data_IF_117316128075
#
_entry.id   IF_117316128075
#
_cell.length_a   1.000
_cell.length_b   1.000
_cell.length_c   1.000
_cell.angle_alpha   90.00
_cell.angle_beta   90.00
_cell.angle_gamma   90.00
#
_symmetry.space_group_name_H-M   'P 1'
#
loop_
_entity.id
_entity.type
_entity.pdbx_description
1 polymer ?
#
# COMPACT_ATOMS: atom_id res chain seq x y z
N UNK A 1 -31.43 73.96 63.32
CA UNK A 1 -31.21 73.52 62.30
C UNK A 1 -30.62 71.63 61.96
N UNK A 2 -31.21 70.95 62.40
CA UNK A 2 -31.24 69.78 61.16
C UNK A 2 -29.76 69.34 60.78
N UNK A 3 -30.33 67.77 60.81
CA UNK A 3 -29.46 66.78 60.08
C UNK A 3 -27.77 66.69 61.15
N UNK A 4 -27.89 65.79 61.67
CA UNK A 4 -28.69 63.96 61.33
C UNK A 4 -26.92 62.80 60.41
N UNK A 5 -26.77 62.16 60.85
CA UNK A 5 -26.31 60.51 60.83
C UNK A 5 -25.17 60.66 60.54
N UNK A 6 -24.15 59.84 60.85
CA UNK A 6 -23.25 58.77 60.35
C UNK A 6 -23.84 57.49 59.81
N UNK A 7 -23.85 56.47 58.71
CA UNK A 7 -22.27 56.07 58.90
C UNK A 7 -21.77 55.22 57.56
N UNK A 8 -20.47 54.50 58.41
CA UNK A 8 -20.06 53.53 57.56
C UNK A 8 -19.95 52.72 55.60
N UNK A 9 -19.21 52.81 55.28
CA UNK A 9 -18.79 51.49 54.04
C UNK A 9 -18.93 51.42 53.03
N UNK A 10 -17.79 51.27 51.93
CA UNK A 10 -17.92 50.23 50.90
C UNK A 10 -16.39 50.04 50.08
N UNK A 11 -15.85 49.30 49.95
CA UNK A 11 -16.00 47.93 49.13
C UNK A 11 -16.08 48.79 47.49
N UNK A 12 -14.88 48.56 47.31
CA UNK A 12 -14.13 48.71 45.50
C UNK A 12 -14.01 47.52 45.05
N UNK A 13 -14.55 46.52 45.01
CA UNK A 13 -14.69 45.17 43.67
C UNK A 13 -13.73 45.58 42.17
N UNK A 14 -12.70 45.22 41.85
CA UNK A 14 -12.16 44.31 40.86
C UNK A 14 -12.51 45.17 39.81
N UNK A 15 -11.81 45.54 38.83
CA UNK A 15 -11.19 45.40 37.27
C UNK A 15 -9.98 44.97 36.72
N UNK A 16 -10.17 43.26 36.81
CA UNK A 16 -8.94 42.45 35.86
C UNK A 16 -9.20 43.08 34.62
N UNK A 17 -8.35 43.75 34.47
CA UNK A 17 -8.12 44.02 32.45
C UNK A 17 -7.01 42.53 31.76
N UNK A 18 -7.95 42.16 31.15
CA UNK A 18 -7.83 40.96 30.93
C UNK A 18 -6.66 41.46 29.59
N UNK A 19 -5.29 40.38 29.32
CA UNK A 19 -4.71 40.76 28.22
C UNK A 19 -4.79 39.71 27.30
N UNK A 20 -5.27 40.13 26.25
CA UNK A 20 -5.13 39.44 25.07
C UNK A 20 -4.17 39.10 24.55
N UNK A 21 -3.79 37.95 24.50
CA UNK A 21 -2.85 37.62 24.01
C UNK A 21 -2.68 36.16 22.82
N UNK A 22 -3.60 37.18 21.68
CA UNK A 22 -3.94 36.07 20.64
C UNK A 22 -2.22 35.29 20.47
N UNK A 23 -2.78 34.21 20.55
CA UNK A 23 -2.02 33.03 20.44
C UNK A 23 -1.82 32.52 19.16
N UNK A 24 -0.24 32.92 18.87
CA UNK A 24 0.18 32.10 17.65
C UNK A 24 0.75 31.00 17.57
N UNK A 25 0.09 29.54 18.38
CA UNK A 25 0.86 28.88 18.68
C UNK A 25 -0.10 27.45 17.87
N UNK A 26 -1.71 27.99 17.30
CA UNK A 26 -2.03 27.21 16.73
C UNK A 26 -1.96 26.92 15.28
N UNK A 27 -1.72 27.81 14.50
CA UNK A 27 -1.10 27.53 13.54
C UNK A 27 -0.20 26.07 13.16
N UNK A 28 1.12 26.45 13.79
CA UNK A 28 2.27 25.73 13.85
C UNK A 28 1.73 24.08 14.18
N UNK A 29 0.34 23.92 14.91
CA UNK A 29 -0.10 22.92 15.75
C UNK A 29 -0.34 22.06 14.75
N UNK A 30 -1.14 22.23 13.81
CA UNK A 30 -2.06 21.66 12.69
C UNK A 30 -1.25 21.59 11.29
N UNK A 31 0.11 22.54 11.13
CA UNK A 31 1.26 21.70 10.24
C UNK A 31 1.88 20.64 10.22
N UNK A 32 2.58 20.06 11.68
CA UNK A 32 3.12 19.23 11.85
C UNK A 32 2.48 18.10 11.26
N UNK A 33 0.89 17.31 11.72
CA UNK A 33 0.01 15.84 11.37
C UNK A 33 -0.22 15.92 10.24
N UNK A 34 -0.57 17.21 9.39
CA UNK A 34 -0.47 17.56 8.22
C UNK A 34 0.78 16.83 6.61
N UNK A 35 1.71 17.53 7.72
CA UNK A 35 3.25 17.06 6.81
C UNK A 35 3.97 15.56 7.16
N UNK A 36 3.28 14.55 7.89
CA UNK A 36 3.68 13.75 9.07
C UNK A 36 2.61 12.28 8.09
N UNK A 37 1.71 13.24 7.75
CA UNK A 37 0.38 12.47 6.80
C UNK A 37 0.82 12.62 5.39
N UNK A 38 1.46 13.74 4.93
CA UNK A 38 2.54 13.73 3.61
C UNK A 38 3.51 12.66 3.31
N UNK A 39 4.37 12.22 4.34
CA UNK A 39 5.17 11.18 4.59
C UNK A 39 4.76 10.09 3.73
N UNK A 40 3.41 9.57 4.72
CA UNK A 40 2.95 8.18 4.12
C UNK A 40 2.82 7.53 3.02
N UNK A 41 2.70 8.46 2.00
CA UNK A 41 2.33 8.61 0.15
C UNK A 41 3.58 7.16 -0.04
N UNK A 42 3.41 6.03 0.17
CA UNK A 42 4.21 4.99 -0.39
C UNK A 42 4.67 5.38 -2.03
N UNK A 43 5.85 5.26 -2.35
CA UNK A 43 6.06 5.68 -3.97
C UNK A 43 4.93 4.47 -4.79
N UNK A 44 4.10 5.21 -5.20
CA UNK A 44 3.06 4.32 -6.39
C UNK A 44 4.50 3.39 -7.27
N UNK A 45 4.39 2.38 -6.90
CA UNK A 45 5.10 1.21 -7.72
C UNK A 45 5.13 1.45 -9.12
N UNK A 46 6.50 1.27 -10.16
CA UNK A 46 6.09 1.64 -11.03
C UNK A 46 4.75 1.25 -11.97
N UNK A 47 4.19 1.92 -12.74
CA UNK A 47 2.93 1.92 -13.01
C UNK A 47 2.41 0.69 -14.08
N UNK A 48 1.71 -0.19 -12.68
CA UNK A 48 1.36 -1.85 -13.71
C UNK A 48 0.98 -1.50 -15.28
N UNK A 49 1.79 -1.85 -16.13
CA UNK A 49 1.90 -1.81 -17.55
C UNK A 49 1.32 -3.31 -17.73
N UNK A 50 -0.14 -3.86 -17.18
CA UNK A 50 -0.19 -5.60 -17.97
C UNK A 50 -0.28 -5.79 -19.23
N UNK A 51 -0.02 -4.58 -20.08
CA UNK A 51 -0.30 -4.96 -21.47
C UNK A 51 1.27 -4.86 -22.08
N UNK A 52 2.21 -4.12 -21.17
CA UNK A 52 3.86 -4.29 -21.58
C UNK A 52 3.87 -5.98 -21.76
N UNK A 53 4.83 -6.38 -23.13
CA UNK A 53 5.40 -7.75 -23.47
C UNK A 53 6.46 -8.36 -22.02
N UNK A 54 6.21 -9.12 -21.17
CA UNK A 54 7.08 -9.80 -20.08
C UNK A 54 8.61 -10.05 -21.35
N UNK A 55 9.45 -9.34 -20.28
CA UNK A 55 10.98 -9.47 -20.94
C UNK A 55 12.01 -11.31 -20.86
N UNK A 56 11.82 -11.51 -22.46
CA UNK A 56 12.64 -12.94 -22.80
C UNK A 56 13.71 -12.72 -23.33
N UNK A 57 14.62 -11.72 -23.24
CA UNK A 57 16.09 -11.41 -23.98
C UNK A 57 16.62 -12.39 -23.55
N UNK A 58 16.88 -12.56 -22.48
CA UNK A 58 17.58 -13.74 -21.70
C UNK A 58 16.99 -14.52 -20.78
N UNK A 59 17.96 -15.75 -20.47
CA UNK A 59 17.86 -16.47 -19.56
C UNK A 59 17.59 -15.77 -17.90
N UNK A 60 18.38 -14.70 -17.75
CA UNK A 60 18.44 -13.76 -16.39
C UNK A 60 17.01 -13.00 -16.15
N UNK A 61 16.77 -12.43 -17.73
CA UNK A 61 15.61 -11.30 -18.01
C UNK A 61 14.29 -12.16 -18.13
N UNK A 62 14.16 -13.36 -18.18
CA UNK A 62 13.10 -14.04 -18.44
C UNK A 62 12.60 -14.42 -16.54
N UNK A 63 14.02 -15.40 -15.76
CA UNK A 63 13.54 -15.02 -14.47
C UNK A 63 13.46 -14.18 -13.72
N UNK A 64 13.55 -12.62 -13.97
CA UNK A 64 13.37 -11.46 -13.21
C UNK A 64 11.91 -11.49 -13.79
N UNK A 65 11.80 -11.56 -15.20
CA UNK A 65 10.20 -10.91 -15.49
C UNK A 65 9.13 -12.24 -14.94
N UNK A 66 9.73 -13.57 -14.75
CA UNK A 66 8.85 -14.57 -13.98
C UNK A 66 8.58 -14.17 -12.39
N UNK A 67 9.82 -13.76 -12.00
CA UNK A 67 9.50 -13.54 -10.34
C UNK A 67 8.84 -12.25 -9.65
N UNK A 68 8.54 -11.22 -10.82
CA UNK A 68 8.04 -10.23 -11.02
C UNK A 68 6.48 -10.62 -11.01
N UNK A 69 5.88 -11.38 -11.69
CA UNK A 69 4.92 -11.55 -11.86
C UNK A 69 4.39 -12.59 -10.95
N UNK A 70 5.23 -13.90 -10.31
CA UNK A 70 4.80 -14.68 -9.68
C UNK A 70 4.37 -14.10 -8.39
N UNK A 71 5.47 -13.16 -7.71
CA UNK A 71 5.06 -11.97 -6.69
C UNK A 71 3.14 -11.25 -6.94
N UNK A 72 2.71 -11.20 -7.71
CA UNK A 72 1.86 -10.53 -8.54
C UNK A 72 0.89 -11.23 -8.30
N UNK A 73 0.68 -12.79 -8.83
CA UNK A 73 0.27 -13.76 -8.77
C UNK A 73 -0.45 -13.83 -7.20
N UNK A 74 0.60 -13.77 -6.74
CA UNK A 74 0.41 -14.49 -4.77
C UNK A 74 -0.47 -12.79 -4.29
N UNK A 75 0.15 -11.56 -4.77
CA UNK A 75 -0.29 -10.29 -3.71
C UNK A 75 -1.97 -10.84 -4.52
N UNK A 76 -2.22 -10.71 -5.62
CA UNK A 76 -3.61 -10.78 -6.20
C UNK A 76 -4.29 -11.94 -5.33
N UNK A 77 -3.69 -12.99 -5.21
CA UNK A 77 -4.43 -14.63 -4.16
C UNK A 77 -4.87 -13.98 -3.55
N UNK A 78 -3.55 -13.24 -2.43
CA UNK A 78 -3.71 -12.94 -1.18
C UNK A 78 -5.09 -11.57 -0.71
N UNK A 79 -5.49 -10.77 -1.56
CA UNK A 79 -6.14 -9.87 -1.69
C UNK A 79 -7.52 -10.33 -2.30
N UNK A 80 -8.08 -11.45 -3.16
CA UNK A 80 -8.72 -12.23 -3.70
C UNK A 80 -9.17 -12.72 -2.07
N UNK A 81 -8.36 -13.84 -1.53
CA UNK A 81 -8.73 -14.78 -0.20
C UNK A 81 -9.08 -13.89 1.33
N UNK A 82 -8.59 -12.70 0.79
CA UNK A 82 -8.65 -11.51 2.17
C UNK A 82 -10.32 -10.88 1.81
N UNK A 83 -10.56 -10.93 0.87
CA UNK A 83 -12.26 -9.85 0.76
C UNK A 83 -13.06 -11.29 -0.86
N UNK A 84 -13.37 -11.99 -1.09
CA UNK A 84 -13.90 -12.81 -2.02
C UNK A 84 -14.67 -11.67 -2.77
N UNK A 85 -14.42 -11.46 -4.11
CA UNK A 85 -14.85 -10.67 -4.91
C UNK A 85 -14.46 -11.23 -6.85
N UNK A 86 -15.20 -11.13 -7.29
CA UNK A 86 -15.54 -11.62 -8.81
C UNK A 86 -14.37 -10.76 -9.48
N UNK A 87 -14.05 -9.79 -9.11
CA UNK A 87 -13.07 -8.83 -10.50
C UNK A 87 -11.87 -9.21 -9.64
N UNK A 88 -11.45 -9.60 -8.17
CA UNK A 88 -10.35 -10.04 -7.90
C UNK A 88 -10.09 -11.15 -8.03
N UNK A 89 -11.00 -12.29 -8.73
CA UNK A 89 -10.54 -13.57 -8.56
C UNK A 89 -10.04 -13.61 -10.46
N UNK A 90 -10.87 -12.27 -11.27
CA UNK A 90 -10.61 -12.39 -12.68
C UNK A 90 -8.69 -11.86 -12.44
N UNK A 91 -8.48 -10.70 -11.71
CA UNK A 91 -7.93 -10.02 -11.34
C UNK A 91 -6.30 -11.12 -11.43
N UNK A 92 -6.61 -12.09 -10.39
CA UNK A 92 -5.85 -13.22 -10.22
C UNK A 92 -5.94 -14.24 -11.48
N UNK A 93 -6.46 -14.45 -11.57
CA UNK A 93 -6.95 -15.68 -12.97
C UNK A 93 -6.24 -14.76 -14.43
N UNK A 94 -5.96 -13.64 -14.68
CA UNK A 94 -5.08 -12.66 -16.08
C UNK A 94 -3.74 -12.70 -15.04
N UNK A 95 -3.11 -12.71 -14.29
CA UNK A 95 -2.20 -12.66 -13.83
C UNK A 95 -1.44 -14.25 -13.93
N UNK A 96 -2.25 -15.36 -13.32
CA UNK A 96 -1.82 -16.90 -13.81
C UNK A 96 -1.71 -16.47 -15.10
N UNK A 97 -2.65 -16.41 -16.22
CA UNK A 97 -2.31 -16.47 -17.47
C UNK A 97 -1.12 -15.65 -18.48
N UNK A 98 -1.16 -14.74 -18.17
CA UNK A 98 0.30 -14.04 -18.10
C UNK A 98 1.40 -14.82 -17.84
N UNK A 99 1.79 -15.18 -16.24
CA UNK A 99 2.74 -15.91 -15.68
C UNK A 99 2.69 -17.21 -16.94
N UNK A 100 1.71 -18.19 -16.99
CA UNK A 100 1.56 -19.17 -17.67
C UNK A 100 2.23 -19.08 -19.00
N UNK A 101 1.85 -17.83 -19.70
CA UNK A 101 2.91 -17.63 -21.17
C UNK A 101 4.64 -17.86 -21.01
N UNK A 102 5.07 -17.69 -20.06
CA UNK A 102 6.60 -18.14 -20.28
C UNK A 102 6.92 -19.42 -19.95
N UNK A 103 5.87 -20.36 -20.37
CA UNK A 103 5.75 -21.85 -20.26
C UNK A 103 5.74 -22.78 -21.14
N UNK A 104 6.00 -23.84 -21.68
CA UNK A 104 5.79 -24.40 -23.43
C UNK A 104 4.90 -25.01 -23.40
N UNK A 105 3.40 -24.63 -22.67
CA UNK A 105 2.32 -25.42 -22.75
C UNK A 105 1.55 -25.87 -24.12
N UNK A 106 1.53 -25.31 -24.92
CA UNK A 106 0.75 -25.19 -26.38
C UNK A 106 1.04 -26.58 -27.13
N UNK A 107 1.93 -27.42 -26.41
CA UNK A 107 2.28 -29.37 -26.47
C UNK A 107 1.06 -29.56 -25.56
N UNK A 108 0.53 -29.23 -24.74
CA UNK A 108 -0.41 -29.57 -23.77
C UNK A 108 -1.90 -29.56 -24.81
N UNK A 109 -2.79 -30.36 -24.62
CA UNK A 109 -4.14 -30.60 -24.85
C UNK A 109 -5.22 -29.54 -24.08
N UNK A 110 -5.68 -28.73 -25.36
CA UNK A 110 -6.06 -27.66 -24.92
C UNK A 110 -7.07 -27.73 -23.16
N UNK A 111 -7.51 -29.30 -22.83
CA UNK A 111 -8.47 -29.15 -21.73
C UNK A 111 -7.89 -29.51 -20.77
N UNK A 112 -6.88 -29.74 -20.39
CA UNK A 112 -5.58 -29.87 -19.04
C UNK A 112 -4.39 -28.88 -19.13
N UNK A 113 -4.17 -27.68 -20.45
CA UNK A 113 -3.25 -26.74 -20.26
C UNK A 113 -3.35 -25.32 -19.36
N UNK A 114 -4.67 -25.46 -18.75
CA UNK A 114 -4.86 -24.00 -17.93
C UNK A 114 -4.40 -24.33 -16.52
N UNK A 115 -4.53 -25.81 -16.25
CA UNK A 115 -4.42 -26.42 -15.33
C UNK A 115 -2.97 -26.95 -14.88
N UNK A 116 -2.54 -26.97 -15.65
CA UNK A 116 -1.14 -27.72 -15.92
C UNK A 116 0.04 -26.69 -16.16
N UNK A 117 -0.63 -25.41 -16.50
CA UNK A 117 0.47 -24.20 -16.85
C UNK A 117 -0.04 -23.22 -15.49
N UNK A 118 -1.05 -23.08 -14.93
CA UNK A 118 -1.11 -22.75 -13.39
C UNK A 118 -0.56 -23.52 -12.28
N UNK A 119 -0.27 -24.57 -12.05
CA UNK A 119 0.47 -25.61 -11.49
C UNK A 119 1.82 -25.63 -11.47
N UNK A 120 2.39 -25.30 -12.88
CA UNK A 120 3.94 -25.13 -13.48
C UNK A 120 4.17 -23.87 -12.43
N UNK A 121 3.36 -22.33 -12.64
CA UNK A 121 3.28 -21.38 -12.22
C UNK A 121 3.85 -21.60 -10.51
N UNK A 122 2.96 -22.32 -9.91
CA UNK A 122 2.97 -22.40 -8.79
C UNK A 122 3.97 -23.27 -7.81
N UNK A 123 4.57 -24.22 -8.80
CA UNK A 123 5.75 -24.93 -7.89
C UNK A 123 6.94 -24.63 -8.87
N UNK A 124 7.07 -23.63 -9.38
CA UNK A 124 8.35 -23.01 -9.95
C UNK A 124 8.72 -21.74 -9.11
N UNK A 125 7.57 -21.02 -8.17
CA UNK A 125 8.04 -20.19 -7.79
C UNK A 125 7.93 -20.89 -5.97
N UNK A 126 7.67 -21.47 -5.56
CA UNK A 126 8.00 -22.69 -4.43
C UNK A 126 9.45 -22.88 -4.56
N UNK A 127 9.64 -23.86 -5.48
CA UNK A 127 11.18 -24.17 -5.63
C UNK A 127 11.72 -23.19 -5.35
N UNK A 128 11.49 -21.88 -6.20
CA UNK A 128 12.77 -20.48 -6.03
C UNK A 128 12.64 -19.95 -4.96
N UNK A 129 11.63 -20.06 -4.16
CA UNK A 129 11.72 -19.46 -2.71
C UNK A 129 12.33 -20.47 -1.73
N UNK A 130 12.37 -21.58 -1.76
CA UNK A 130 13.19 -22.61 -1.11
C UNK A 130 14.93 -22.55 -1.34
N UNK A 131 15.37 -21.82 -2.44
CA UNK A 131 16.79 -21.62 -2.86
C UNK A 131 17.27 -21.15 -2.07
N UNK A 132 18.73 -20.96 -1.09
CA UNK A 132 19.26 -19.97 -0.64
C UNK A 132 19.43 -18.62 -1.36
N UNK A 133 19.23 -17.59 -0.79
CA UNK A 133 19.51 -16.02 -1.39
C UNK A 133 20.84 -15.86 -2.73
N UNK A 134 21.62 -16.99 -2.19
CA UNK A 134 23.23 -16.75 -2.69
C UNK A 134 22.78 -17.54 -4.22
N UNK A 135 21.93 -18.50 -4.47
CA UNK A 135 21.94 -19.14 -5.58
C UNK A 135 21.25 -18.40 -6.78
N UNK A 136 20.26 -17.27 -6.41
CA UNK A 136 19.17 -16.37 -7.29
C UNK A 136 20.06 -15.12 -7.90
N UNK A 137 21.06 -14.83 -6.86
CA UNK A 137 21.95 -13.75 -7.78
C UNK A 137 22.60 -14.44 -8.93
N UNK A 138 22.96 -15.80 -9.27
CA UNK A 138 24.16 -15.77 -10.38
C UNK A 138 23.36 -15.62 -11.37
N UNK A 139 22.46 -15.10 -11.66
CA UNK A 139 21.30 -14.94 -13.31
C UNK A 139 21.20 -13.14 -13.78
#
# INVERSE_FOLDING_TARGET
MRGGASPTGASCRGVRRRRHLFSFRGVASLLLPLLAAMCLVAPATAADRPLAPLDVTSPGATLRSFLDEARGVEAAFVAYRAAPDHEKLRAFDRRVARTAGLFDTGVLPHAVREEVAAAAVGFLYDILLRLPPEDLSLA
#
